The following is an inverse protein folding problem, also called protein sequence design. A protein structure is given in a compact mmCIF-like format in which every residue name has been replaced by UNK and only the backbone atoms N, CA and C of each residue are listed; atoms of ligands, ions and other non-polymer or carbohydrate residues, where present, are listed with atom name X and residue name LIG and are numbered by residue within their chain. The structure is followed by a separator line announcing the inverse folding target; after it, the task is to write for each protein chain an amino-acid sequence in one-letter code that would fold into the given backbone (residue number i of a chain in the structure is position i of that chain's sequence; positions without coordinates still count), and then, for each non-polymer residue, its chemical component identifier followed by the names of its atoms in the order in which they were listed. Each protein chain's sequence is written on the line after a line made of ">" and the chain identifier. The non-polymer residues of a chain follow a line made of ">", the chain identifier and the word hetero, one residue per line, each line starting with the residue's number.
data_IF_672623023867
#
_entry.id   IF_672623023867
#
_cell.length_a   1.000
_cell.length_b   1.000
_cell.length_c   1.000
_cell.angle_alpha   90.00
_cell.angle_beta   90.00
_cell.angle_gamma   90.00
#
_symmetry.space_group_name_H-M   'P 1'
#
loop_
_entity.id
_entity.type
_entity.pdbx_description
1 polymer ?
#
# COMPACT_ATOMS: atom_id res chain seq x y z
N UNK A 1 22.48 5.19 13.11
CA UNK A 1 22.25 5.88 11.69
C UNK A 1 21.52 5.32 10.78
N UNK A 2 21.76 3.85 10.69
CA UNK A 2 20.90 3.12 9.45
C UNK A 2 19.65 2.64 9.17
N UNK A 3 19.01 2.82 10.69
CA UNK A 3 17.40 2.54 11.00
C UNK A 3 16.25 3.99 10.06
N UNK A 4 17.07 5.26 10.05
CA UNK A 4 16.43 6.03 9.42
C UNK A 4 16.31 5.72 7.71
N UNK A 5 16.76 5.87 7.38
CA UNK A 5 17.15 5.52 6.02
C UNK A 5 16.01 3.82 5.49
N UNK A 6 15.92 2.75 6.24
CA UNK A 6 14.95 2.07 6.34
C UNK A 6 13.41 1.68 6.86
N UNK A 7 13.04 3.28 7.10
CA UNK A 7 11.70 3.44 7.83
C UNK A 7 11.40 4.27 6.61
N UNK A 8 12.17 5.50 5.86
CA UNK A 8 11.68 6.38 5.21
C UNK A 8 11.74 5.21 3.40
N UNK A 9 12.87 4.55 3.32
CA UNK A 9 12.14 3.42 2.10
C UNK A 9 11.25 2.86 2.24
N UNK A 10 10.49 1.94 3.81
CA UNK A 10 9.41 1.65 4.08
C UNK A 10 8.29 2.53 3.63
N UNK A 11 8.57 3.52 4.60
CA UNK A 11 7.36 4.40 3.82
C UNK A 11 7.10 5.08 2.38
N UNK A 12 8.30 5.03 1.58
CA UNK A 12 7.81 5.67 0.34
C UNK A 12 7.49 4.48 -0.32
N UNK A 13 8.15 3.11 -0.54
CA UNK A 13 7.73 2.30 -1.25
C UNK A 13 6.03 1.70 -0.47
N UNK A 14 5.30 2.13 0.73
CA UNK A 14 3.79 1.80 1.10
C UNK A 14 3.03 3.33 0.37
N UNK A 15 3.85 4.06 0.23
CA UNK A 15 3.12 5.47 -0.36
C UNK A 15 3.04 4.88 -2.10
N UNK A 16 4.13 4.04 -2.60
CA UNK A 16 3.81 4.15 -4.18
C UNK A 16 2.86 2.68 -3.97
N UNK A 17 3.27 1.75 -3.17
CA UNK A 17 2.42 0.62 -2.97
C UNK A 17 0.99 0.84 -2.63
N UNK A 18 0.31 2.04 -2.33
CA UNK A 18 -0.87 2.22 -1.94
C UNK A 18 -1.47 2.86 -3.16
N UNK A 19 -0.84 3.47 -3.92
CA UNK A 19 -1.21 4.35 -5.16
C UNK A 19 -1.26 3.39 -6.44
N UNK A 20 -0.43 3.14 -6.76
CA UNK A 20 0.03 1.72 -7.58
C UNK A 20 -1.73 0.92 -8.16
N UNK A 21 -2.50 0.84 -7.16
CA UNK A 21 -4.43 0.27 -7.55
C UNK A 21 -5.05 1.05 -8.16
N UNK A 22 -5.10 2.24 -8.08
CA UNK A 22 -5.57 3.45 -8.30
C UNK A 22 -5.00 4.08 -9.69
N UNK A 23 -3.72 4.29 -10.20
CA UNK A 23 -3.44 4.67 -10.72
C UNK A 23 -3.24 4.08 -12.22
N UNK A 24 -2.75 2.37 -11.56
CA UNK A 24 -2.97 1.30 -13.03
C UNK A 24 -4.11 0.44 -13.09
N UNK A 25 -4.84 0.50 -14.07
CA UNK A 25 -5.85 -0.66 -14.58
C UNK A 25 -5.65 -2.00 -15.03
N UNK A 26 -4.30 -2.46 -14.58
CA UNK A 26 -3.84 -3.59 -14.94
C UNK A 26 -3.83 -4.76 -13.49
N UNK A 27 -4.55 -5.59 -13.06
CA UNK A 27 -4.18 -6.60 -12.32
C UNK A 27 -2.88 -6.59 -11.25
N UNK A 28 -3.24 -6.11 -10.16
CA UNK A 28 -1.96 -5.85 -9.74
C UNK A 28 -0.89 -4.98 -9.64
N UNK A 29 -0.95 -4.21 -10.90
CA UNK A 29 -0.17 -3.53 -11.62
C UNK A 29 1.04 -3.94 -12.43
N UNK A 30 0.90 -5.59 -12.46
CA UNK A 30 1.46 -6.54 -13.19
C UNK A 30 1.21 -6.99 -14.12
N UNK A 31 -0.14 -7.01 -14.48
CA UNK A 31 -1.34 -8.48 -15.15
C UNK A 31 -1.17 -7.49 -16.56
N UNK A 32 -1.30 -8.46 -17.46
CA UNK A 32 -1.25 -8.21 -19.16
C UNK A 32 -2.85 -7.92 -18.95
N UNK A 33 -3.77 -8.02 -18.80
CA UNK A 33 -5.27 -7.97 -19.15
C UNK A 33 -5.51 -6.42 -17.85
N UNK A 34 -5.51 -5.03 -18.91
CA UNK A 34 -6.30 -4.10 -18.53
C UNK A 34 -7.88 -4.15 -18.24
N UNK A 35 -8.08 -4.15 -17.30
CA UNK A 35 -9.70 -4.21 -16.93
C UNK A 35 -10.69 -3.19 -17.03
N UNK A 36 -11.14 -2.67 -18.51
CA UNK A 36 -12.12 -1.74 -18.41
C UNK A 36 -13.02 -1.44 -17.29
N UNK A 37 -13.44 -2.40 -16.36
CA UNK A 37 -14.79 -2.15 -15.33
C UNK A 37 -14.04 -2.55 -13.83
N UNK A 38 -13.01 -2.21 -13.62
CA UNK A 38 -12.02 -2.57 -12.26
C UNK A 38 -13.31 -2.22 -10.75
N UNK A 39 -14.09 -3.24 -10.54
CA UNK A 39 -15.13 -2.93 -9.44
C UNK A 39 -14.33 -2.24 -8.26
N UNK A 40 -15.03 -1.92 -7.41
CA UNK A 40 -14.73 -0.87 -6.38
C UNK A 40 -13.04 -1.80 -5.24
N UNK A 41 -14.63 -3.09 -5.18
CA UNK A 41 -14.20 -4.61 -4.57
C UNK A 41 -13.13 -4.93 -4.54
N UNK A 42 -12.44 -5.23 -6.25
CA UNK A 42 -11.61 -5.78 -6.32
C UNK A 42 -10.18 -4.96 -5.92
N UNK A 43 -10.45 -3.91 -5.56
CA UNK A 43 -9.37 -2.85 -5.62
C UNK A 43 -9.43 -2.34 -4.49
N UNK A 44 -10.33 -2.70 -3.46
CA UNK A 44 -9.88 -3.09 -1.87
C UNK A 44 -9.27 -4.32 -1.50
N UNK A 45 -9.65 -5.19 -2.52
CA UNK A 45 -8.81 -6.63 -2.43
C UNK A 45 -7.31 -6.28 -2.99
N UNK A 46 -6.86 -5.79 -3.65
CA UNK A 46 -5.67 -5.01 -4.07
C UNK A 46 -4.95 -4.35 -3.34
N UNK A 47 -5.90 -3.29 -2.44
CA UNK A 47 -5.04 -2.67 -1.35
C UNK A 47 -4.66 -3.38 -0.29
N UNK A 48 -5.71 -4.44 0.39
CA UNK A 48 -5.19 -4.97 1.75
C UNK A 48 -3.91 -6.28 0.99
N UNK A 49 -4.24 -6.52 -0.17
CA UNK A 49 -3.13 -7.10 -0.48
C UNK A 49 -1.25 -6.20 -0.57
N UNK A 50 -1.61 -5.29 -1.40
CA UNK A 50 -0.29 -4.16 -0.96
C UNK A 50 0.37 -3.82 -0.04
N UNK A 51 -0.59 -3.82 1.04
CA UNK A 51 -1.02 -3.84 2.70
C UNK A 51 0.29 -5.16 3.01
N UNK A 52 0.12 -5.90 2.74
CA UNK A 52 0.29 -7.49 3.53
C UNK A 52 1.60 -6.91 3.01
N UNK A 53 1.84 -7.37 1.49
CA UNK A 53 2.82 -7.23 0.49
C UNK A 53 4.29 -6.25 1.34
N UNK A 54 4.09 -4.81 1.66
CA UNK A 54 4.04 -3.53 2.17
C UNK A 54 4.92 -3.98 3.89
N UNK A 55 4.01 -4.70 4.60
CA UNK A 55 4.10 -4.99 5.84
C UNK A 55 5.15 -5.86 6.04
N UNK A 56 5.01 -6.90 4.71
CA UNK A 56 6.18 -8.19 5.24
C UNK A 56 7.15 -7.92 4.87
N UNK A 57 7.41 -6.81 4.30
CA UNK A 57 8.68 -5.79 3.88
C UNK A 57 9.34 -5.39 4.68
N UNK A 58 8.57 -4.64 5.48
CA UNK A 58 8.66 -3.70 6.57
C UNK A 58 9.72 -5.12 7.68
N UNK A 59 8.56 -5.31 8.03
CA UNK A 59 8.93 -7.19 8.80
C UNK A 59 10.09 -7.46 8.59
N UNK A 60 10.27 -7.91 7.24
CA UNK A 60 11.69 -8.65 7.33
C UNK A 60 12.82 -7.73 7.34
N UNK A 61 12.94 -6.06 6.89
CA UNK A 61 13.53 -4.98 7.47
C UNK A 61 13.81 -4.75 8.58
N UNK A 62 13.13 -4.84 9.83
CA UNK A 62 12.86 -5.11 11.00
C UNK A 62 13.59 -5.89 11.47
N UNK A 63 13.47 -7.36 11.39
CA UNK A 63 14.22 -8.46 11.26
C UNK A 63 15.78 -8.38 11.17
N UNK A 64 16.04 -7.72 9.93
CA UNK A 64 17.29 -7.65 9.73
C UNK A 64 18.05 -6.55 10.89
N UNK A 65 17.43 -6.04 11.33
CA UNK A 65 18.02 -4.48 11.90
C UNK A 65 17.95 -4.86 13.80
N UNK A 66 17.44 -5.78 14.27
CA UNK A 66 17.83 -6.42 15.90
C UNK A 66 16.16 -6.82 16.13
N UNK A 67 16.03 -7.24 17.68
CA UNK A 67 15.58 -8.05 17.84
C UNK A 67 13.86 -7.06 17.59
N UNK A 68 12.55 -8.12 17.14
CA UNK A 68 11.70 -7.60 16.46
C UNK A 68 10.91 -7.43 18.56
N UNK A 69 10.43 -6.30 18.33
CA UNK A 69 9.17 -6.33 19.41
C UNK A 69 8.35 -6.62 19.68
N UNK A 70 7.48 -7.09 20.31
CA UNK A 70 6.19 -7.84 20.47
C UNK A 70 5.19 -6.86 19.71
N UNK A 71 4.81 -7.11 18.55
CA UNK A 71 3.56 -6.55 17.52
C UNK A 71 2.35 -6.83 18.21
N UNK A 72 1.70 -5.79 19.35
CA UNK A 72 0.22 -6.13 19.10
C UNK A 72 -0.55 -5.70 18.04
N UNK A 73 -1.97 -5.90 18.34
CA UNK A 73 -2.86 -5.54 17.28
C UNK A 73 -3.30 -4.36 16.82
N UNK A 74 -3.09 -3.35 17.89
CA UNK A 74 -2.46 -1.75 17.65
C UNK A 74 -2.18 -1.38 16.82
N UNK A 75 -0.73 -1.81 16.67
CA UNK A 75 0.67 -2.02 15.33
C UNK A 75 -0.46 -2.45 14.22
N UNK A 76 -0.89 -3.50 13.84
CA UNK A 76 -1.46 -3.67 12.87
C UNK A 76 -2.75 -3.01 12.15
N UNK A 77 -3.93 -2.17 13.41
CA UNK A 77 -4.35 -1.08 13.58
C UNK A 77 -3.83 -0.02 12.34
N UNK A 78 -2.55 0.29 12.76
CA UNK A 78 -2.15 1.46 13.08
C UNK A 78 -1.61 1.81 11.88
N UNK A 79 -0.88 0.94 11.68
CA UNK A 79 0.06 1.11 10.03
C UNK A 79 -1.30 0.61 8.48
N UNK A 80 -2.33 -0.04 9.27
CA UNK A 80 -3.14 -0.40 8.38
C UNK A 80 -4.15 1.03 8.01
N UNK A 81 -4.42 1.66 9.14
CA UNK A 81 -4.88 3.14 8.79
C UNK A 81 -4.19 3.96 8.33
N UNK A 82 -2.57 4.18 8.22
CA UNK A 82 -1.70 4.79 8.09
C UNK A 82 -1.98 4.17 6.33
N UNK A 83 -2.02 3.32 5.79
CA UNK A 83 -1.84 2.58 4.43
C UNK A 83 -3.11 3.19 3.64
N UNK A 84 -4.31 3.60 4.48
CA UNK A 84 -5.38 3.94 3.51
C UNK A 84 -5.32 5.36 3.91
N UNK A 85 -4.61 5.68 4.73
CA UNK A 85 -4.75 7.49 4.20
C UNK A 85 -3.39 7.63 3.53
N UNK A 86 -2.58 7.17 3.06
CA UNK A 86 -1.46 7.11 1.87
C UNK A 86 -2.37 6.61 0.53
N UNK A 87 -3.41 6.05 0.60
CA UNK A 87 -4.08 5.57 -0.28
C UNK A 87 -5.06 6.75 -1.09
N UNK A 88 -5.61 7.25 -0.15
CA UNK A 88 -6.52 8.91 -0.67
C UNK A 88 -6.21 9.05 -1.37
N UNK A 89 -5.03 9.73 -2.13
CA UNK A 89 -4.32 10.40 -3.52
C UNK A 89 -5.39 9.97 -4.29
N UNK A 90 -4.96 8.31 -4.51
CA UNK A 90 -4.89 7.70 -5.95
C UNK A 90 -6.50 8.05 -5.80
N UNK A 91 -6.94 7.10 -4.63
CA UNK A 91 -8.53 6.97 -5.07
C UNK A 91 -9.32 8.55 -5.01
N UNK A 92 -9.21 9.94 -4.73
CA UNK A 92 -9.13 11.32 -5.26
C UNK A 92 -8.97 11.14 -6.48
N UNK A 93 -7.89 11.22 -7.25
CA UNK A 93 -7.81 10.92 -8.66
C UNK A 93 -8.73 10.36 -9.40
N UNK A 94 -8.91 9.14 -9.25
CA UNK A 94 -9.61 7.75 -9.99
C UNK A 94 -11.21 8.59 -9.82
N UNK A 95 -12.02 8.60 -9.15
CA UNK A 95 -13.06 8.61 -8.60
C UNK A 95 -13.53 10.26 -8.54
N UNK A 96 -12.80 10.93 -8.68
CA UNK A 96 -13.48 12.29 -8.31
C UNK A 96 -12.64 13.41 -9.63
N UNK A 97 -11.77 13.13 -10.33
CA UNK A 97 -10.97 13.60 -11.28
C UNK A 97 -11.42 12.72 -12.75
N UNK A 98 -11.45 11.58 -12.88
CA UNK A 98 -10.96 10.88 -13.71
C UNK A 98 -12.78 10.75 -14.43
N UNK A 99 -13.61 11.12 -13.65
CA UNK A 99 -15.04 11.01 -13.82
C UNK A 99 -16.03 12.21 -14.13
N UNK A 100 -15.21 13.49 -14.16
CA UNK A 100 -15.55 14.81 -14.73
C UNK A 100 -15.14 15.31 -15.71
N UNK A 101 -13.64 14.59 -16.33
CA UNK A 101 -13.43 14.76 -17.91
C UNK A 101 -14.31 14.09 -18.83
#
# INVERSE_FOLDING_TARGET
>A
MTHTLSVWLVLIAAFVAANLPFINERWFALGPRRMPKKSLGVRVIELVVWYCIVGAIGLALEQRAGQIAPQGWEFYATTGSLFLTLAFPGFVYRYLYRHRG
#
